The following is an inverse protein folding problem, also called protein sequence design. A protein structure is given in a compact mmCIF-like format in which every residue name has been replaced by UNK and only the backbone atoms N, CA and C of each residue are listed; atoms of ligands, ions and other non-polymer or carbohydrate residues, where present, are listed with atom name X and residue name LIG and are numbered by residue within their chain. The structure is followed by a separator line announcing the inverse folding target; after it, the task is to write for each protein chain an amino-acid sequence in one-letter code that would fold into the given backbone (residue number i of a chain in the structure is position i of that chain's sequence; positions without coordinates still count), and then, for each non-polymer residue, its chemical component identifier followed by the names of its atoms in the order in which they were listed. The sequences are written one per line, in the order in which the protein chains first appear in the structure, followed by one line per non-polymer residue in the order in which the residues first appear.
data_IF_863064830959
#
_entry.id   IF_863064830959
#
_cell.length_a   1.000
_cell.length_b   1.000
_cell.length_c   1.000
_cell.angle_alpha   90.00
_cell.angle_beta   90.00
_cell.angle_gamma   90.00
#
_symmetry.space_group_name_H-M   'P 1'
#
loop_
_entity.id
_entity.type
_entity.pdbx_description
1 polymer ?
#
# COMPACT_ATOMS: atom_id res chain seq x y z
N UNK A 1 42.53 -15.05 42.55
CA UNK A 1 41.91 -13.56 42.88
C UNK A 1 40.79 -14.58 42.37
N UNK A 2 39.71 -14.93 43.32
CA UNK A 2 39.67 -14.26 44.67
C UNK A 2 38.64 -13.22 44.81
N UNK A 3 36.93 -13.56 44.76
CA UNK A 3 36.34 -12.75 45.31
C UNK A 3 34.71 -13.35 44.53
N UNK A 4 33.83 -13.58 44.98
CA UNK A 4 33.39 -14.55 45.92
C UNK A 4 32.85 -13.48 47.03
N UNK A 5 31.54 -13.28 47.52
CA UNK A 5 30.30 -12.84 48.54
C UNK A 5 29.51 -12.76 47.88
N UNK A 6 28.40 -13.96 48.24
CA UNK A 6 27.17 -14.46 49.25
C UNK A 6 26.40 -13.56 49.42
N UNK A 7 24.76 -13.79 48.84
CA UNK A 7 23.96 -14.41 49.59
C UNK A 7 23.12 -13.43 50.53
N UNK A 8 21.80 -13.64 50.47
CA UNK A 8 20.79 -13.48 51.50
C UNK A 8 19.72 -14.17 50.61
N UNK A 9 19.34 -15.30 51.48
CA UNK A 9 17.79 -15.57 51.36
C UNK A 9 17.00 -15.16 52.65
N UNK A 10 15.89 -14.51 52.43
CA UNK A 10 14.96 -15.03 53.86
C UNK A 10 13.85 -15.60 53.69
N UNK A 11 13.86 -15.64 54.52
CA UNK A 11 12.68 -17.10 54.75
C UNK A 11 11.06 -17.16 55.35
N UNK A 12 10.44 -18.17 54.89
CA UNK A 12 9.20 -18.39 55.36
C UNK A 12 8.13 -17.38 55.93
N UNK A 13 7.10 -17.15 55.84
CA UNK A 13 5.54 -17.57 56.73
C UNK A 13 4.75 -18.11 55.87
N UNK A 14 4.44 -19.90 56.60
CA UNK A 14 3.29 -20.01 55.61
C UNK A 14 1.93 -19.70 56.96
N UNK A 15 0.83 -19.46 56.20
CA UNK A 15 -0.30 -19.13 57.42
C UNK A 15 -1.62 -20.06 56.71
N UNK A 16 -2.10 -20.75 56.93
CA UNK A 16 -3.31 -21.68 56.69
C UNK A 16 -4.09 -20.75 56.84
N UNK A 17 -4.81 -20.48 56.28
CA UNK A 17 -6.24 -20.09 56.55
C UNK A 17 -7.74 -20.26 56.36
N UNK A 18 -8.61 -20.37 56.52
CA UNK A 18 -9.65 -21.47 56.89
C UNK A 18 -11.00 -21.21 55.35
N UNK A 19 -11.38 -22.56 55.06
CA UNK A 19 -12.00 -22.41 54.06
C UNK A 19 -13.37 -21.85 54.06
N UNK A 20 -13.97 -21.10 53.59
CA UNK A 20 -15.26 -20.30 53.68
C UNK A 20 -16.08 -20.04 52.41
N UNK A 21 -17.10 -21.77 51.89
CA UNK A 21 -17.57 -21.06 50.59
C UNK A 21 -18.63 -19.92 50.68
N UNK A 22 -18.68 -18.73 50.15
CA UNK A 22 -19.55 -17.91 50.04
C UNK A 22 -20.21 -17.63 48.86
N UNK A 23 -21.21 -18.09 48.32
CA UNK A 23 -21.49 -18.87 46.66
C UNK A 23 -21.96 -17.13 46.20
N UNK A 24 -21.17 -16.46 45.24
CA UNK A 24 -21.70 -15.15 44.67
C UNK A 24 -22.58 -15.59 43.61
N UNK A 25 -23.26 -15.23 43.59
CA UNK A 25 -24.33 -15.56 42.36
C UNK A 25 -23.94 -14.15 40.74
N UNK A 26 -22.98 -15.42 39.75
CA UNK A 26 -22.32 -14.58 38.74
C UNK A 26 -23.75 -14.21 37.75
N UNK A 27 -23.30 -12.56 38.10
CA UNK A 27 -24.01 -11.87 37.63
C UNK A 27 -23.26 -11.08 36.21
N UNK A 28 -24.27 -11.99 35.38
CA UNK A 28 -23.41 -12.20 33.81
C UNK A 28 -22.95 -10.43 33.04
N UNK A 29 -21.69 -10.12 33.29
CA UNK A 29 -21.43 -8.93 32.81
C UNK A 29 -21.47 -8.78 31.21
N UNK A 30 -22.56 -8.30 30.91
CA UNK A 30 -22.93 -8.00 29.52
C UNK A 30 -21.52 -7.57 28.68
N UNK A 31 -21.11 -8.18 28.21
CA UNK A 31 -19.88 -7.92 27.04
C UNK A 31 -20.16 -6.10 26.36
N UNK A 32 -20.31 -5.40 26.09
CA UNK A 32 -20.68 -4.30 25.81
C UNK A 32 -20.07 -4.38 24.52
N UNK A 33 -20.25 -4.73 23.40
CA UNK A 33 -20.15 -4.88 21.63
C UNK A 33 -19.17 -3.87 21.54
N UNK A 34 -17.33 -4.65 21.44
CA UNK A 34 -15.97 -3.21 21.49
C UNK A 34 -16.72 -2.76 19.66
N UNK A 35 -16.41 -1.59 19.75
CA UNK A 35 -16.38 -0.50 18.58
C UNK A 35 -15.69 -1.19 17.66
N UNK A 36 -16.36 -1.92 16.42
CA UNK A 36 -15.52 -2.72 15.18
C UNK A 36 -15.53 -0.71 14.82
N UNK A 37 -13.67 -0.54 14.59
CA UNK A 37 -13.17 -0.02 13.88
C UNK A 37 -13.80 0.04 12.32
N UNK A 38 -13.65 1.78 11.68
CA UNK A 38 -13.73 0.99 10.26
C UNK A 38 -12.68 0.59 9.77
N UNK A 39 -13.50 -0.03 8.84
CA UNK A 39 -12.30 -0.68 7.58
C UNK A 39 -11.39 0.33 7.08
N UNK A 40 -9.85 0.29 6.58
CA UNK A 40 -9.47 1.46 6.09
C UNK A 40 -9.79 1.51 5.13
N UNK A 41 -10.04 2.59 4.42
CA UNK A 41 -10.55 2.96 3.11
C UNK A 41 -9.69 2.57 1.96
N UNK A 42 -10.21 1.48 1.07
CA UNK A 42 -9.39 1.10 -0.02
C UNK A 42 -8.41 2.62 -0.65
N UNK A 43 -7.25 1.74 -1.09
CA UNK A 43 -6.33 2.97 -1.80
C UNK A 43 -6.99 3.47 -3.06
N UNK A 44 -6.89 4.68 -3.38
CA UNK A 44 -7.42 4.94 -4.43
C UNK A 44 -6.05 5.78 -5.42
N UNK A 45 -5.67 5.74 -6.51
CA UNK A 45 -4.80 6.33 -7.55
C UNK A 45 -4.45 7.78 -7.03
N UNK A 46 -5.90 8.51 -7.53
CA UNK A 46 -5.92 10.00 -6.36
C UNK A 46 -5.26 9.73 -5.26
N UNK A 47 -5.67 9.53 -4.48
CA UNK A 47 -5.42 8.84 -2.65
C UNK A 47 -3.70 8.91 -3.17
N UNK A 48 -2.87 7.89 -3.57
CA UNK A 48 -1.78 7.25 -3.48
C UNK A 48 -0.96 8.26 -4.55
N UNK A 49 -1.51 9.24 -5.50
CA UNK A 49 -0.79 10.40 -6.27
C UNK A 49 -0.71 11.42 -5.00
N UNK A 50 -1.70 12.08 -4.08
CA UNK A 50 -2.14 12.83 -3.25
C UNK A 50 -2.89 13.88 -3.54
N UNK A 51 -2.88 14.88 -2.74
CA UNK A 51 -3.85 15.85 -2.87
C UNK A 51 -3.82 16.82 -3.78
N UNK A 52 -4.79 17.20 -4.99
CA UNK A 52 -5.22 17.98 -6.30
C UNK A 52 -4.53 17.10 -7.33
N UNK A 53 -4.34 15.88 -7.32
CA UNK A 53 -4.37 15.19 -8.46
C UNK A 53 -5.23 14.37 -9.08
N UNK A 54 -5.55 14.78 -10.33
CA UNK A 54 -6.92 14.17 -11.09
C UNK A 54 -6.61 13.36 -12.14
N UNK A 55 -7.38 12.20 -12.13
CA UNK A 55 -7.04 11.48 -13.60
C UNK A 55 -6.97 12.27 -14.44
N UNK A 56 -5.99 11.70 -15.52
CA UNK A 56 -6.02 12.39 -17.43
C UNK A 56 -5.99 11.56 -18.43
N UNK A 57 -5.69 10.02 -17.96
CA UNK A 57 -5.70 9.03 -18.68
C UNK A 57 -5.51 7.77 -18.27
N UNK A 58 -5.86 6.59 -18.74
CA UNK A 58 -5.55 5.31 -17.98
C UNK A 58 -5.35 4.32 -19.32
N UNK A 59 -4.64 2.88 -19.26
CA UNK A 59 -4.41 1.88 -19.43
C UNK A 59 -5.07 0.81 -18.99
N UNK A 60 -5.67 -0.67 -19.48
CA UNK A 60 -6.22 -0.90 -18.97
C UNK A 60 -5.25 -2.56 -19.76
N UNK A 61 -4.72 -3.34 -18.51
CA UNK A 61 -4.43 -4.66 -18.78
C UNK A 61 -5.10 -6.42 -18.79
N UNK A 62 -5.42 -6.83 -19.75
CA UNK A 62 -6.51 -7.82 -19.53
C UNK A 62 -6.46 -8.88 -20.39
N UNK A 63 -6.35 -10.23 -19.68
CA UNK A 63 -6.12 -11.22 -19.64
C UNK A 63 -7.84 -11.74 -20.16
N UNK A 64 -8.18 -11.65 -21.36
CA UNK A 64 -9.29 -12.42 -22.13
C UNK A 64 -10.35 -11.03 -21.62
N UNK A 65 -11.32 -11.71 -20.71
CA UNK A 65 -12.33 -10.62 -20.33
C UNK A 65 -12.38 -10.13 -18.76
N UNK A 66 -10.86 -10.56 -18.10
CA UNK A 66 -10.33 -10.73 -16.84
C UNK A 66 -9.62 -9.02 -16.94
N UNK A 67 -9.70 -7.55 -16.18
CA UNK A 67 -9.04 -7.06 -15.86
C UNK A 67 -7.85 -7.97 -14.62
N UNK A 68 -6.47 -7.54 -15.68
CA UNK A 68 -5.61 -7.81 -14.21
C UNK A 68 -5.12 -7.11 -14.04
N UNK A 69 -4.97 -5.77 -14.28
CA UNK A 69 -4.66 -4.11 -13.78
C UNK A 69 -4.83 -3.21 -14.66
N UNK A 70 -4.86 -1.90 -14.20
CA UNK A 70 -4.61 -0.33 -14.86
C UNK A 70 -4.05 -0.22 -14.24
N UNK A 71 -2.83 1.04 -15.52
CA UNK A 71 -1.89 1.85 -14.64
C UNK A 71 -2.83 3.20 -14.97
N UNK A 72 -2.57 4.23 -14.36
CA UNK A 72 -3.02 5.41 -14.39
C UNK A 72 -2.11 6.84 -14.48
N UNK A 73 -2.29 7.62 -15.39
CA UNK A 73 -1.95 8.78 -15.38
C UNK A 73 -2.71 9.77 -14.56
N UNK A 74 -2.33 10.90 -13.75
CA UNK A 74 -2.68 11.39 -12.73
C UNK A 74 -1.71 12.99 -13.12
N UNK A 75 -2.34 13.87 -13.27
CA UNK A 75 -2.06 15.50 -12.70
C UNK A 75 -2.92 16.59 -11.90
N UNK A 76 -1.63 17.48 -11.24
CA UNK A 76 -2.21 18.36 -10.80
C UNK A 76 -1.58 19.46 -11.33
N UNK A 77 -2.80 20.33 -11.52
CA UNK A 77 -2.49 21.47 -11.95
C UNK A 77 -2.04 22.47 -11.49
N UNK A 78 -2.09 22.45 -9.89
CA UNK A 78 -1.34 23.58 -9.48
C UNK A 78 0.45 23.34 -9.40
N UNK A 79 0.72 22.09 -9.35
CA UNK A 79 2.06 22.02 -8.95
C UNK A 79 2.79 21.98 -10.07
N UNK A 80 1.57 21.91 -11.34
CA UNK A 80 2.37 20.81 -12.59
C UNK A 80 3.20 19.47 -12.90
N UNK A 81 2.74 18.76 -11.93
CA UNK A 81 2.97 17.07 -11.75
C UNK A 81 2.62 16.47 -11.99
N UNK A 82 2.79 15.49 -13.42
CA UNK A 82 2.29 14.05 -13.51
C UNK A 82 2.66 12.93 -12.45
N UNK A 83 1.57 12.17 -12.10
CA UNK A 83 1.77 10.86 -11.54
C UNK A 83 1.60 9.47 -11.97
N UNK A 84 1.94 8.77 -11.64
CA UNK A 84 1.65 7.67 -12.46
C UNK A 84 1.46 6.41 -11.31
N UNK A 85 0.68 5.56 -11.49
CA UNK A 85 0.55 4.08 -10.61
C UNK A 85 -0.20 3.33 -11.38
N UNK A 86 0.26 1.76 -11.12
CA UNK A 86 -0.12 0.80 -12.13
C UNK A 86 -0.93 0.08 -10.78
N UNK A 87 -2.32 -0.20 -10.36
CA UNK A 87 -3.54 -0.91 -9.55
C UNK A 87 -3.32 -2.05 -9.71
N UNK A 88 -3.46 -2.93 -9.06
CA UNK A 88 -4.13 -4.59 -9.47
C UNK A 88 -5.73 -3.95 -9.64
N UNK A 89 -6.75 -5.25 -10.28
CA UNK A 89 -7.94 -5.17 -9.93
C UNK A 89 -8.18 -6.64 -9.57
N UNK A 90 -9.06 -6.76 -9.27
CA UNK A 90 -10.06 -7.86 -8.57
C UNK A 90 -9.47 -8.78 -8.52
N UNK A 91 -8.97 -9.43 -10.01
CA UNK A 91 -8.61 -10.62 -10.35
C UNK A 91 -7.06 -10.86 -10.05
N UNK A 92 -6.54 -10.05 -9.41
CA UNK A 92 -4.94 -10.09 -8.92
C UNK A 92 -4.70 -9.28 -7.67
N UNK A 93 -5.59 -8.37 -6.85
CA UNK A 93 -5.65 -7.88 -5.50
C UNK A 93 -4.87 -8.55 -4.55
N UNK A 94 -3.83 -8.81 -3.69
CA UNK A 94 -3.74 -9.50 -2.57
C UNK A 94 -2.32 -10.59 -3.39
N UNK A 95 -2.41 -10.54 -4.84
CA UNK A 95 -1.52 -11.60 -5.26
C UNK A 95 0.14 -10.80 -5.71
N UNK A 96 0.92 -11.71 -4.27
CA UNK A 96 2.67 -10.74 -5.12
C UNK A 96 3.30 -10.69 -6.29
N UNK A 97 2.74 -9.95 -7.38
CA UNK A 97 2.70 -9.65 -8.84
C UNK A 97 4.12 -8.90 -9.22
N UNK A 98 5.00 -9.11 -9.92
CA UNK A 98 5.56 -8.15 -10.64
C UNK A 98 5.02 -6.89 -11.28
N UNK A 99 5.00 -6.13 -11.26
CA UNK A 99 3.90 -4.40 -11.02
C UNK A 99 4.77 -3.62 -11.30
N UNK A 100 4.99 -2.79 -12.71
CA UNK A 100 5.42 -1.43 -12.62
C UNK A 100 4.71 -0.90 -13.07
N UNK A 101 5.36 0.93 -12.85
CA UNK A 101 4.87 2.09 -13.12
C UNK A 101 5.91 3.12 -13.18
N UNK A 102 5.98 4.04 -14.55
CA UNK A 102 6.96 4.48 -15.54
C UNK A 102 6.40 5.68 -16.02
N UNK A 103 7.23 7.26 -15.40
CA UNK A 103 7.13 8.67 -16.47
C UNK A 103 8.49 8.95 -16.69
N UNK A 104 8.16 9.76 -18.09
CA UNK A 104 9.45 10.23 -18.19
C UNK A 104 9.06 11.79 -19.16
N UNK A 105 9.78 12.69 -19.27
CA UNK A 105 8.92 14.12 -19.63
C UNK A 105 10.34 14.42 -20.94
N UNK A 106 9.56 14.63 -22.05
CA UNK A 106 10.34 15.39 -22.98
C UNK A 106 11.20 16.63 -22.87
N UNK A 107 12.14 16.15 -23.50
CA UNK A 107 13.42 17.02 -23.60
C UNK A 107 14.02 17.74 -22.26
N UNK A 108 13.44 16.91 -21.18
CA UNK A 108 14.02 17.80 -19.92
C UNK A 108 15.04 17.60 -19.46
N UNK A 109 16.13 16.72 -19.90
CA UNK A 109 16.95 16.25 -19.81
C UNK A 109 17.86 14.91 -18.94
N UNK A 110 16.49 14.21 -18.33
CA UNK A 110 16.81 13.10 -17.25
C UNK A 110 16.51 11.94 -17.82
N UNK A 111 16.64 11.05 -16.63
CA UNK A 111 15.83 9.43 -17.20
C UNK A 111 14.42 9.67 -16.78
N UNK A 112 14.19 8.67 -17.36
CA UNK A 112 12.87 7.95 -16.87
C UNK A 112 12.77 7.83 -15.25
N UNK A 113 11.91 8.42 -14.60
CA UNK A 113 11.34 7.66 -13.61
C UNK A 113 10.51 6.19 -13.53
N UNK A 114 11.00 5.55 -13.06
CA UNK A 114 9.97 4.14 -12.41
C UNK A 114 10.17 3.18 -10.90
N UNK A 115 9.37 2.79 -11.22
CA UNK A 115 8.84 2.07 -9.97
C UNK A 115 8.51 0.38 -10.23
N UNK A 116 9.21 -0.40 -9.87
CA UNK A 116 8.85 -1.76 -10.31
C UNK A 116 9.58 -2.96 -9.71
N UNK A 117 8.92 -3.93 -8.86
CA UNK A 117 8.58 -5.17 -8.09
C UNK A 117 7.55 -5.95 -7.66
N UNK A 118 7.56 -6.65 -6.94
CA UNK A 118 6.67 -7.35 -6.47
C UNK A 118 5.81 -6.61 -5.79
N UNK A 119 4.07 -6.37 -6.06
CA UNK A 119 3.42 -5.72 -5.53
C UNK A 119 2.17 -6.91 -5.15
N UNK A 120 1.39 -5.83 -4.33
CA UNK A 120 0.20 -7.05 -4.06
C UNK A 120 -1.00 -5.70 -4.45
N UNK A 121 -0.66 -5.09 -4.76
CA UNK A 121 -1.92 -3.57 -5.09
C UNK A 121 -1.60 -2.22 -5.65
N UNK A 122 -0.68 -2.10 -5.36
CA UNK A 122 -0.55 -1.02 -6.55
C UNK A 122 1.31 -0.82 -6.73
N UNK A 123 1.73 -0.27 -8.09
CA UNK A 123 3.54 -0.16 -8.49
C UNK A 123 3.68 1.83 -8.39
N UNK A 124 3.93 2.32 -8.22
CA UNK A 124 4.73 3.95 -7.36
C UNK A 124 3.79 4.34 -6.43
N UNK A 125 3.79 5.86 -6.21
CA UNK A 125 3.74 6.89 -7.29
C UNK A 125 5.36 6.85 -7.62
N UNK A 126 5.07 7.06 -8.92
CA UNK A 126 6.36 7.63 -10.11
C UNK A 126 5.76 9.38 -10.17
N UNK A 127 6.75 10.56 -10.30
CA UNK A 127 6.02 11.79 -10.10
C UNK A 127 7.04 12.57 -10.97
N UNK A 128 6.83 13.59 -11.80
CA UNK A 128 7.38 14.31 -12.58
C UNK A 128 7.21 15.41 -12.92
N UNK A 129 7.66 16.77 -12.54
CA UNK A 129 6.97 18.04 -13.26
C UNK A 129 7.12 18.16 -14.54
N UNK A 130 6.19 18.49 -15.60
CA UNK A 130 6.05 18.32 -16.91
C UNK A 130 6.65 20.11 -17.55
N UNK A 131 6.06 20.97 -16.98
CA UNK A 131 5.48 21.91 -17.23
C UNK A 131 5.01 22.03 -18.76
N UNK A 132 5.49 22.68 -19.11
CA UNK A 132 4.96 22.90 -20.88
C UNK A 132 5.67 21.73 -21.82
N UNK A 133 5.82 20.54 -21.43
CA UNK A 133 6.34 19.09 -22.64
C UNK A 133 5.47 18.35 -21.90
N UNK A 134 5.51 17.77 -23.22
CA UNK A 134 4.82 16.30 -23.68
C UNK A 134 5.69 15.56 -22.38
N UNK A 135 4.75 14.05 -21.65
CA UNK A 135 4.79 13.42 -21.18
C UNK A 135 4.69 11.80 -21.58
N UNK A 136 5.78 11.22 -21.39
CA UNK A 136 5.34 9.08 -21.76
C UNK A 136 5.33 8.19 -20.47
N UNK A 137 4.47 7.82 -20.31
CA UNK A 137 3.58 7.03 -19.13
C UNK A 137 3.27 5.84 -19.05
N UNK A 138 3.51 4.95 -18.22
CA UNK A 138 3.24 3.09 -19.11
C UNK A 138 3.43 2.85 -17.46
N UNK A 139 2.98 1.18 -17.67
CA UNK A 139 3.33 0.06 -16.13
C UNK A 139 3.13 -1.07 -17.06
N UNK A 140 3.45 -2.34 -16.38
CA UNK A 140 3.04 -3.45 -16.49
C UNK A 140 2.29 -4.27 -15.04
N UNK A 141 2.18 -5.59 -15.55
CA UNK A 141 1.54 -6.99 -14.51
C UNK A 141 2.35 -8.17 -14.97
N UNK A 142 3.01 -8.81 -14.73
CA UNK A 142 3.43 -10.22 -14.88
C UNK A 142 2.14 -11.34 -14.40
N UNK A 143 1.44 -11.99 -14.90
CA UNK A 143 1.02 -13.00 -14.06
C UNK A 143 1.43 -14.18 -14.44
N UNK A 144 0.93 -15.53 -14.25
CA UNK A 144 0.83 -16.79 -14.92
C UNK A 144 0.42 -16.97 -16.26
N UNK A 145 -0.41 -15.90 -16.72
CA UNK A 145 -0.48 -16.19 -17.94
C UNK A 145 0.31 -15.27 -19.03
N UNK A 146 1.63 -14.38 -18.79
CA UNK A 146 2.21 -13.86 -19.32
C UNK A 146 2.52 -12.45 -18.75
N UNK A 147 2.87 -11.69 -19.36
CA UNK A 147 3.57 -10.15 -19.22
C UNK A 147 2.72 -8.84 -20.09
N UNK A 148 1.69 -8.18 -19.27
CA UNK A 148 0.89 -7.72 -20.05
C UNK A 148 1.75 -5.69 -19.59
N UNK A 149 2.00 -5.24 -20.79
CA UNK A 149 3.08 -3.96 -20.17
C UNK A 149 2.61 -3.09 -21.48
N UNK A 150 2.48 -1.46 -21.25
CA UNK A 150 1.91 -0.40 -21.88
C UNK A 150 3.17 0.80 -21.52
N UNK A 151 3.36 1.34 -22.83
CA UNK A 151 3.94 2.61 -22.52
C UNK A 151 3.20 3.47 -23.84
N UNK A 152 2.52 4.79 -23.70
CA UNK A 152 2.33 5.62 -24.01
C UNK A 152 2.87 6.04 -25.45
N UNK A 153 2.58 6.78 -26.72
CA UNK A 153 3.43 7.94 -26.78
C UNK A 153 3.24 9.10 -26.25
N UNK A 154 4.20 10.39 -27.05
CA UNK A 154 4.36 11.32 -26.34
C UNK A 154 3.39 12.08 -26.20
N UNK A 155 2.53 12.68 -24.94
CA UNK A 155 1.18 12.90 -24.51
C UNK A 155 0.92 13.70 -23.68
N UNK A 156 -0.63 14.32 -22.89
CA UNK A 156 -0.30 15.32 -22.33
C UNK A 156 0.58 16.94 -22.05
N UNK A 157 0.64 17.77 -22.99
CA UNK A 157 1.64 18.57 -22.99
C UNK A 157 1.06 19.84 -22.71
N UNK A 158 1.26 20.06 -21.16
CA UNK A 158 1.07 21.27 -20.61
C UNK A 158 -0.07 21.10 -20.17
#
# INVERSE_FOLDING_TARGET
MRTSVRSSVVIASAVTALAALAAVPAGAASAAPKPIAPAPAAATPAGVCGSGYTQIDSHVFKDSSAELARVYLLYNASTKFNCVVTFHAAATEGKALTTGAWLDVDGDGKEQVKDQGRYSSYAGPVRLAAGSHCVKWGGMIETGAGTYAYTSPWSHCG
#
